data_IF_130055204486
#
_entry.id   IF_130055204486
#
_cell.length_a   1.000
_cell.length_b   1.000
_cell.length_c   1.000
_cell.angle_alpha   90.00
_cell.angle_beta   90.00
_cell.angle_gamma   90.00
#
_symmetry.space_group_name_H-M   'P 1'
#
loop_
_entity.id
_entity.type
_entity.pdbx_description
1 polymer ?
#
# COMPACT_ATOMS: atom_id res chain seq x y z
N UNK A 1 -0.14 -6.56 -17.65
CA UNK A 1 -0.03 -5.53 -16.49
C UNK A 1 0.70 -6.29 -15.72
N UNK A 2 2.10 -5.72 -14.44
CA UNK A 2 2.68 -5.65 -13.99
C UNK A 2 1.96 -6.28 -12.34
N UNK A 3 2.06 -7.73 -12.06
CA UNK A 3 1.53 -7.67 -10.50
C UNK A 3 2.69 -8.12 -9.55
N UNK A 4 4.15 -8.18 -9.80
CA UNK A 4 5.16 -8.28 -9.68
C UNK A 4 5.79 -7.62 -8.64
N UNK A 5 5.44 -6.16 -8.45
CA UNK A 5 6.61 -5.27 -7.58
C UNK A 5 6.25 -4.88 -6.38
N UNK A 6 4.94 -6.02 -6.10
CA UNK A 6 4.51 -6.23 -4.44
C UNK A 6 4.05 -7.78 -4.51
N UNK A 7 4.42 -7.99 -3.23
CA UNK A 7 4.02 -9.10 -2.90
C UNK A 7 2.81 -9.29 -2.36
N UNK A 8 1.61 -10.19 -2.49
CA UNK A 8 0.50 -10.62 -1.71
C UNK A 8 0.57 -10.50 -0.20
N UNK A 9 0.01 -10.29 0.42
CA UNK A 9 -0.19 -10.35 1.86
C UNK A 9 -1.65 -11.32 1.97
N UNK A 10 -1.07 -12.22 3.30
CA UNK A 10 -2.07 -13.14 3.06
C UNK A 10 -2.20 -12.76 4.79
N UNK A 11 -4.32 -12.77 4.70
CA UNK A 11 -4.41 -12.48 5.99
C UNK A 11 -5.14 -13.62 6.47
N UNK A 12 -4.36 -14.62 7.68
CA UNK A 12 -4.92 -15.97 7.85
C UNK A 12 -6.27 -15.98 8.58
N UNK A 13 -6.32 -15.36 9.47
CA UNK A 13 -7.04 -15.16 10.72
C UNK A 13 -8.63 -14.92 9.83
N UNK A 14 -8.61 -14.11 8.78
CA UNK A 14 -9.71 -14.11 8.14
C UNK A 14 -9.96 -14.44 6.85
N UNK A 15 -9.12 -15.86 5.99
CA UNK A 15 -9.29 -16.83 4.72
C UNK A 15 -8.95 -15.58 4.07
N UNK A 16 -8.09 -14.71 4.01
CA UNK A 16 -7.95 -13.75 2.41
C UNK A 16 -6.48 -13.61 2.23
N UNK A 17 -6.46 -13.29 1.06
CA UNK A 17 -5.24 -12.48 0.24
C UNK A 17 -5.53 -11.55 0.07
N UNK A 18 -4.27 -10.54 -0.23
CA UNK A 18 -4.66 -9.04 -0.54
C UNK A 18 -3.77 -8.83 -1.14
N UNK A 19 -3.99 -7.95 -2.29
CA UNK A 19 -2.44 -7.95 -3.59
C UNK A 19 -2.84 -6.99 -4.16
N UNK A 20 -2.00 -5.77 -4.87
CA UNK A 20 -2.24 -4.85 -5.98
C UNK A 20 -0.87 -5.12 -6.74
N UNK A 21 -1.13 -4.24 -8.22
CA UNK A 21 0.22 -4.20 -8.88
C UNK A 21 -0.17 -2.55 -9.49
N UNK A 22 0.20 -2.38 -11.14
CA UNK A 22 0.49 -1.36 -11.72
C UNK A 22 -1.12 -0.86 -12.60
N UNK A 23 -1.74 -1.50 -11.72
CA UNK A 23 -3.77 -1.49 -12.43
C UNK A 23 -4.32 -0.45 -11.64
N UNK A 24 -3.17 -0.34 -10.15
CA UNK A 24 -3.30 0.82 -9.16
C UNK A 24 -5.07 0.10 -8.71
N UNK A 25 -5.78 -1.09 -8.68
CA UNK A 25 -6.63 -2.05 -8.08
C UNK A 25 -5.90 -2.43 -6.52
N UNK A 26 -6.64 -2.31 -5.41
CA UNK A 26 -6.37 -3.72 -4.70
C UNK A 26 -7.14 -4.42 -4.51
N UNK A 27 -7.04 -6.09 -5.04
CA UNK A 27 -7.89 -7.19 -4.85
C UNK A 27 -7.97 -7.66 -3.44
N UNK A 28 -8.59 -7.96 -3.30
CA UNK A 28 -9.27 -9.30 -1.89
C UNK A 28 -9.65 -10.50 -2.72
N UNK A 29 -8.95 -11.61 -2.33
CA UNK A 29 -10.03 -12.87 -2.50
C UNK A 29 -9.59 -13.76 -1.43
N UNK A 30 -10.64 -15.06 -1.61
CA UNK A 30 -11.15 -15.73 -0.46
C UNK A 30 -10.00 -17.27 -0.72
N UNK A 31 -8.98 -17.14 0.07
CA UNK A 31 -8.10 -18.45 0.19
C UNK A 31 -8.22 -20.06 -0.42
N UNK A 32 -9.42 -19.97 -0.15
CA UNK A 32 -10.53 -21.41 -0.54
C UNK A 32 -10.78 -21.37 -1.53
N UNK A 33 -10.87 -20.10 -2.70
CA UNK A 33 -11.49 -20.34 -3.81
C UNK A 33 -10.47 -20.10 -5.01
N UNK A 34 -9.07 -19.53 -4.55
CA UNK A 34 -7.97 -19.50 -5.37
C UNK A 34 -7.73 -20.76 -6.80
N UNK A 35 -7.19 -19.90 -7.52
CA UNK A 35 -6.63 -20.75 -8.69
C UNK A 35 -8.27 -20.98 -9.48
N UNK A 36 -9.37 -21.12 -8.69
CA UNK A 36 -10.71 -21.37 -10.22
C UNK A 36 -11.31 -19.96 -10.98
N UNK A 37 -11.09 -20.74 -12.11
CA UNK A 37 -10.98 -19.70 -13.32
C UNK A 37 -12.17 -20.37 -13.97
N UNK A 38 -13.10 -19.12 -14.18
CA UNK A 38 -14.23 -19.78 -15.19
C UNK A 38 -13.83 -19.59 -16.79
N UNK A 39 -13.23 -19.13 -17.13
CA UNK A 39 -12.92 -18.76 -18.22
C UNK A 39 -11.52 -19.04 -19.08
N UNK A 40 -11.28 -19.49 -19.96
CA UNK A 40 -9.92 -19.68 -21.30
C UNK A 40 -9.65 -18.73 -21.59
N UNK A 41 -10.69 -17.61 -21.83
CA UNK A 41 -10.44 -15.92 -22.08
C UNK A 41 -9.67 -15.10 -21.59
N UNK A 42 -7.95 -14.95 -21.28
CA UNK A 42 -7.41 -14.32 -20.95
C UNK A 42 -7.39 -12.92 -21.76
N UNK A 43 -7.87 -13.04 -22.76
CA UNK A 43 -7.98 -11.55 -23.39
C UNK A 43 -9.07 -10.17 -23.41
N UNK A 44 -9.65 -10.93 -22.09
CA UNK A 44 -10.61 -9.79 -21.38
C UNK A 44 -11.01 -9.92 -19.55
N UNK A 45 -9.97 -9.13 -19.12
CA UNK A 45 -9.73 -9.49 -17.85
C UNK A 45 -10.63 -8.26 -17.07
N UNK A 46 -11.05 -7.28 -17.37
CA UNK A 46 -12.09 -6.36 -17.18
C UNK A 46 -13.45 -7.18 -17.12
N UNK A 47 -14.14 -7.38 -18.53
CA UNK A 47 -15.29 -7.96 -18.45
C UNK A 47 -15.62 -9.33 -17.97
N UNK A 48 -14.22 -9.93 -17.63
CA UNK A 48 -14.52 -11.38 -16.99
C UNK A 48 -14.03 -11.24 -15.45
N UNK A 49 -13.88 -10.18 -14.80
CA UNK A 49 -13.85 -10.29 -13.18
C UNK A 49 -15.70 -10.94 -12.78
N UNK A 50 -16.43 -11.05 -13.50
CA UNK A 50 -17.89 -11.40 -13.30
C UNK A 50 -18.11 -12.32 -13.72
N UNK A 51 -16.94 -13.06 -14.74
CA UNK A 51 -16.57 -14.61 -15.43
C UNK A 51 -15.60 -15.81 -14.45
N UNK A 52 -14.97 -14.92 -13.53
CA UNK A 52 -14.07 -15.61 -12.66
C UNK A 52 -14.96 -16.77 -12.15
N UNK A 53 -14.68 -18.49 -11.84
CA UNK A 53 -15.53 -18.99 -11.13
C UNK A 53 -15.42 -18.36 -9.69
N UNK A 54 -13.72 -17.80 -9.33
CA UNK A 54 -13.98 -17.16 -8.06
C UNK A 54 -13.67 -15.90 -8.28
N UNK A 55 -14.56 -14.86 -8.72
CA UNK A 55 -14.08 -12.80 -8.56
C UNK A 55 -13.59 -13.01 -7.56
N UNK A 56 -12.77 -12.01 -7.86
CA UNK A 56 -12.41 -11.18 -5.99
C UNK A 56 -13.77 -10.74 -5.29
N UNK A 57 -13.89 -11.04 -3.96
CA UNK A 57 -14.63 -10.68 -3.03
C UNK A 57 -15.02 -9.23 -2.56
N UNK A 58 -13.90 -8.45 -2.86
CA UNK A 58 -13.87 -7.16 -3.07
C UNK A 58 -12.30 -6.43 -3.69
N UNK A 59 -12.73 -5.60 -4.35
CA UNK A 59 -11.21 -4.81 -4.81
C UNK A 59 -12.09 -3.00 -5.06
N UNK A 60 -11.32 -2.56 -4.74
CA UNK A 60 -10.97 -0.80 -4.90
C UNK A 60 -9.81 -0.14 -5.95
N UNK A 61 -9.75 1.30 -6.28
CA UNK A 61 -8.57 1.57 -6.89
C UNK A 61 -7.99 2.39 -5.62
N UNK A 62 -6.95 3.04 -5.99
CA UNK A 62 -6.38 3.90 -5.54
C UNK A 62 -6.63 5.35 -6.00
N UNK A 63 -7.47 6.03 -5.08
CA UNK A 63 -8.16 7.52 -5.85
C UNK A 63 -7.46 8.41 -6.30
N UNK A 64 -7.94 9.09 -6.87
CA UNK A 64 -7.64 10.15 -7.81
C UNK A 64 -8.05 9.66 -9.41
N UNK A 65 -8.75 8.72 -9.15
CA UNK A 65 -9.54 8.07 -10.27
C UNK A 65 -11.14 8.37 -9.82
N UNK A 66 -12.33 8.97 -10.22
CA UNK A 66 -13.64 8.51 -10.76
C UNK A 66 -14.56 8.35 -11.26
N UNK A 67 -13.93 7.30 -11.74
CA UNK A 67 -14.39 6.30 -12.99
C UNK A 67 -15.47 5.32 -11.76
N UNK A 68 -16.59 5.57 -12.33
CA UNK A 68 -17.78 4.33 -11.28
C UNK A 68 -19.04 5.18 -12.45
N UNK A 69 -19.36 3.62 -12.91
CA UNK A 69 -19.06 2.48 -13.01
C UNK A 69 -17.66 1.82 -13.64
N UNK A 70 -17.11 0.84 -13.32
CA UNK A 70 -16.00 0.44 -14.11
C UNK A 70 -16.14 -0.32 -15.81
N UNK A 71 -15.24 0.43 -16.44
CA UNK A 71 -15.56 0.09 -18.06
C UNK A 71 -15.86 -1.37 -18.56
N UNK A 72 -16.71 -1.54 -19.32
CA UNK A 72 -17.11 -3.38 -19.77
C UNK A 72 -15.31 -3.39 -20.42
N UNK A 73 -14.78 -2.54 -21.48
CA UNK A 73 -14.04 -3.03 -22.01
C UNK A 73 -12.34 -2.96 -21.72
N UNK A 74 -11.69 -3.79 -21.89
CA UNK A 74 -9.94 -4.16 -20.87
C UNK A 74 -9.64 -2.82 -21.42
N UNK A 75 -9.22 -2.53 -23.01
CA UNK A 75 -8.26 -1.93 -23.55
C UNK A 75 -8.73 -0.20 -22.92
N UNK A 76 -10.00 0.31 -22.81
CA UNK A 76 -9.99 1.11 -22.24
C UNK A 76 -9.56 1.14 -20.44
N UNK A 77 -10.21 0.39 -19.43
CA UNK A 77 -9.34 -0.15 -18.68
C UNK A 77 -7.83 0.25 -18.10
N UNK A 78 -7.17 -0.75 -19.02
CA UNK A 78 -5.63 -0.92 -19.13
C UNK A 78 -5.02 0.40 -19.13
N UNK A 79 -5.63 1.14 -20.45
CA UNK A 79 -5.20 2.46 -20.62
C UNK A 79 -5.59 3.41 -19.77
N UNK A 80 -6.70 3.90 -19.37
CA UNK A 80 -7.43 4.24 -18.04
C UNK A 80 -6.37 4.24 -16.87
N UNK A 81 -6.07 2.79 -16.23
CA UNK A 81 -5.67 2.94 -14.98
C UNK A 81 -4.20 2.54 -15.08
N UNK A 82 -3.64 2.65 -16.15
CA UNK A 82 -2.03 2.54 -16.11
C UNK A 82 -2.05 3.80 -16.36
N UNK A 83 -2.66 4.85 -17.02
CA UNK A 83 -2.52 6.34 -16.98
C UNK A 83 -2.41 7.17 -16.09
N UNK A 84 -3.39 6.49 -15.09
CA UNK A 84 -4.46 7.48 -14.28
C UNK A 84 -4.71 7.15 -12.65
N UNK A 85 -3.56 6.33 -12.48
CA UNK A 85 -3.99 5.24 -11.19
C UNK A 85 -2.35 5.45 -10.56
N UNK A 86 -2.22 5.41 -9.30
CA UNK A 86 -1.47 5.15 -8.30
C UNK A 86 -1.03 3.45 -8.62
N UNK A 87 0.22 3.55 -9.23
CA UNK A 87 0.65 1.99 -9.49
C UNK A 87 1.46 1.58 -8.00
N UNK A 88 1.10 0.43 -7.66
CA UNK A 88 0.88 -0.16 -5.99
C UNK A 88 2.73 -1.18 -6.27
N UNK A 89 3.71 -0.81 -5.97
CA UNK A 89 4.89 -1.57 -6.26
C UNK A 89 5.69 -1.94 -4.79
N UNK A 90 4.87 -1.85 -3.58
CA UNK A 90 5.28 -2.71 -2.13
C UNK A 90 4.03 -3.42 -1.72
N UNK A 91 3.75 -4.66 -1.04
CA UNK A 91 3.11 -5.19 -0.69
C UNK A 91 2.02 -4.18 0.22
N UNK A 92 0.73 -4.56 0.47
CA UNK A 92 -0.03 -3.63 1.69
C UNK A 92 0.89 -4.96 2.59
N UNK A 93 0.38 -3.65 3.63
CA UNK A 93 0.83 -4.19 5.60
C UNK A 93 -0.63 -4.61 6.50
N UNK A 94 -0.70 -5.73 6.81
CA UNK A 94 -1.72 -5.53 7.44
C UNK A 94 -1.43 -6.22 8.80
N UNK A 95 -2.31 -5.77 9.78
CA UNK A 95 -2.40 -5.68 11.54
C UNK A 95 -3.92 -5.74 11.86
N UNK A 96 -3.98 -7.01 12.82
CA UNK A 96 -4.85 -7.12 13.69
C UNK A 96 -4.88 -7.20 15.01
N UNK A 97 -5.63 -5.74 15.70
CA UNK A 97 -5.17 -5.55 16.87
C UNK A 97 -5.44 -4.05 16.89
N UNK A 98 -6.17 -3.45 16.05
CA UNK A 98 -6.75 -2.22 16.19
C UNK A 98 -8.06 -2.12 16.49
N UNK A 99 -8.65 -1.56 17.44
CA UNK A 99 -9.97 -0.71 17.95
C UNK A 99 -11.16 -0.64 16.89
N UNK A 100 -9.98 -0.39 15.28
CA UNK A 100 -11.24 -0.34 14.65
C UNK A 100 -11.21 -1.69 13.85
N UNK A 101 -10.75 -2.99 14.36
CA UNK A 101 -11.13 -4.37 13.55
C UNK A 101 -9.46 -4.22 13.04
N UNK A 102 -8.98 -5.39 11.81
CA UNK A 102 -8.32 -5.91 11.24
C UNK A 102 -8.11 -4.77 10.08
N UNK A 103 -6.85 -4.47 9.80
CA UNK A 103 -6.57 -3.02 9.48
C UNK A 103 -5.58 -3.39 7.82
N UNK A 104 -5.41 -2.68 6.96
CA UNK A 104 -4.45 -2.69 5.61
C UNK A 104 -4.23 -1.37 5.76
N UNK A 105 -2.78 -1.17 4.94
CA UNK A 105 -1.94 -0.14 4.77
C UNK A 105 -1.49 -0.66 3.45
N UNK A 106 -1.51 0.65 2.36
CA UNK A 106 -1.12 0.51 1.00
C UNK A 106 -0.64 2.06 0.90
N UNK A 107 0.56 2.42 -0.03
CA UNK A 107 1.14 3.53 -0.69
C UNK A 107 1.45 3.31 -1.68
N UNK A 108 0.93 3.55 -2.71
CA UNK A 108 0.78 3.61 -4.28
C UNK A 108 1.95 5.03 -4.43
N UNK A 109 2.63 5.22 -5.81
CA UNK A 109 3.02 6.14 -6.57
C UNK A 109 2.24 7.36 -6.53
N UNK A 110 3.10 8.40 -6.30
CA UNK A 110 2.43 9.75 -6.39
C UNK A 110 1.46 9.97 -5.36
N UNK A 111 1.44 8.92 -4.44
CA UNK A 111 -0.37 9.07 -3.30
C UNK A 111 0.60 9.20 -1.84
N UNK A 112 -0.66 9.18 -1.44
CA UNK A 112 -1.16 9.31 0.24
C UNK A 112 -0.98 7.70 0.86
N UNK A 113 -0.08 7.66 2.09
CA UNK A 113 -0.55 6.53 2.33
C UNK A 113 -2.28 5.91 2.98
N UNK A 114 -2.82 5.13 2.50
CA UNK A 114 -4.29 4.80 3.13
C UNK A 114 -4.13 3.92 4.10
N UNK A 115 -5.20 3.85 4.97
CA UNK A 115 -5.66 2.81 5.69
C UNK A 115 -7.60 2.57 5.68
N UNK A 116 -7.49 1.57 5.58
CA UNK A 116 -8.24 0.57 5.55
C UNK A 116 -8.84 -0.62 6.65
N UNK A 117 -10.10 -0.55 7.03
CA UNK A 117 -10.36 -1.80 7.96
C UNK A 117 -10.94 -2.57 6.86
N UNK A 118 -11.05 -4.11 7.38
CA UNK A 118 -11.43 -4.94 6.45
C UNK A 118 -11.97 -6.40 7.32
N UNK A 119 -12.69 -6.09 6.90
CA UNK A 119 -13.73 -7.64 7.62
C UNK A 119 -13.86 -9.02 7.05
N UNK A 120 -14.29 -9.91 7.64
CA UNK A 120 -14.00 -11.24 7.14
C UNK A 120 -14.85 -11.54 6.04
N UNK A 121 -15.58 -11.09 5.66
CA UNK A 121 -16.93 -11.10 4.38
C UNK A 121 -15.78 -10.44 3.00
N UNK A 122 -14.34 -10.27 3.50
CA UNK A 122 -13.09 -9.46 2.49
C UNK A 122 -13.52 -7.77 1.80
N UNK A 123 -14.69 -7.07 2.52
CA UNK A 123 -14.60 -6.17 2.03
C UNK A 123 -14.37 -5.11 3.03
N UNK A 124 -13.48 -3.90 2.46
CA UNK A 124 -12.50 -3.07 2.98
C UNK A 124 -13.33 -1.54 3.17
N UNK A 125 -13.24 -1.05 3.96
CA UNK A 125 -13.79 0.16 4.41
C UNK A 125 -12.35 0.93 4.45
N UNK A 126 -12.19 2.48 3.48
CA UNK A 126 -11.40 3.40 4.13
C UNK A 126 -11.69 4.23 5.43
N UNK A 127 -10.68 4.10 6.12
CA UNK A 127 -10.76 5.03 7.12
C UNK A 127 -9.68 6.52 7.08
N UNK A 128 -8.12 6.56 6.57
CA UNK A 128 -7.75 7.70 7.21
C UNK A 128 -6.67 8.03 6.16
N UNK A 129 -6.28 8.85 5.54
CA UNK A 129 -4.30 8.62 4.72
C UNK A 129 -3.81 9.76 5.63
N UNK A 130 -2.40 9.67 4.93
CA UNK A 130 -1.62 10.15 5.20
C UNK A 130 -1.43 11.59 4.87
N UNK A 131 -0.76 12.79 5.72
CA UNK A 131 -0.39 14.15 4.33
C UNK A 131 0.50 14.61 3.61
N UNK A 132 1.30 13.30 3.65
CA UNK A 132 2.64 12.83 2.97
C UNK A 132 2.02 12.31 1.89
N UNK A 133 2.31 12.74 0.55
CA UNK A 133 2.86 11.79 -0.94
C UNK A 133 3.93 10.98 -0.90
N UNK A 134 4.00 9.95 -1.18
CA UNK A 134 5.35 9.59 -1.42
C UNK A 134 5.99 9.09 -3.02
N UNK A 135 6.72 9.87 -3.64
CA UNK A 135 7.41 9.77 -4.89
C UNK A 135 6.91 11.15 -5.67
N UNK A 136 6.72 11.86 -4.62
CA UNK A 136 6.20 13.40 -5.05
C UNK A 136 6.70 14.09 -6.55
N UNK A 137 5.22 13.90 -7.67
CA UNK A 137 5.82 14.49 -8.86
C UNK A 137 4.63 15.31 -9.09
N UNK A 138 5.11 16.42 -9.62
CA UNK A 138 4.18 17.79 -10.23
C UNK A 138 2.91 17.43 -11.80
N UNK A 139 3.64 15.68 -11.95
CA UNK A 139 2.15 15.78 -13.07
C UNK A 139 1.27 14.32 -12.31
N UNK A 140 0.01 14.56 -13.00
CA UNK A 140 -0.26 13.33 -12.76
C UNK A 140 -0.01 11.99 -12.64
N UNK A 141 -0.57 10.80 -12.15
CA UNK A 141 -0.03 9.58 -12.66
C UNK A 141 -0.52 8.79 -14.20
N UNK A 142 0.24 7.77 -14.01
CA UNK A 142 1.44 7.20 -13.53
C UNK A 142 2.58 7.99 -13.64
N UNK A 143 3.21 7.88 -12.49
CA UNK A 143 4.55 8.97 -12.19
C UNK A 143 5.05 9.18 -10.53
N UNK A 144 6.01 9.22 -10.27
CA UNK A 144 6.67 9.19 -8.96
C UNK A 144 6.87 7.53 -8.29
N UNK A 145 7.55 7.37 -9.27
CA UNK A 145 8.10 5.57 -8.57
C UNK A 145 8.86 5.93 -7.56
N UNK A 146 8.64 4.62 -6.62
CA UNK A 146 7.91 3.18 -6.69
C UNK A 146 6.76 3.58 -5.66
N UNK A 147 6.63 4.57 -5.01
CA UNK A 147 5.61 4.99 -3.32
C UNK A 147 6.28 4.75 -2.15
N UNK A 148 5.32 4.09 -1.46
CA UNK A 148 6.10 3.89 0.10
C UNK A 148 6.10 2.30 0.25
N UNK A 149 7.81 1.89 0.75
CA UNK A 149 7.93 0.52 1.31
C UNK A 149 7.77 0.82 2.60
N UNK A 150 7.35 -0.42 3.05
CA UNK A 150 6.33 -0.27 4.35
C UNK A 150 6.67 -1.75 5.22
N UNK A 151 6.73 -1.46 6.93
CA UNK A 151 7.04 -2.60 7.53
C UNK A 151 5.77 -2.22 9.23
N UNK A 152 5.44 -3.06 9.79
CA UNK A 152 4.72 -2.88 10.90
C UNK A 152 5.36 -3.55 11.57
N UNK A 153 5.41 -2.83 13.16
CA UNK A 153 5.89 -3.42 14.43
C UNK A 153 4.60 -3.23 15.36
N UNK A 154 4.00 -4.16 15.87
CA UNK A 154 3.57 -4.26 17.18
C UNK A 154 3.71 -5.16 18.44
N UNK A 155 2.80 -5.37 20.08
CA UNK A 155 3.28 -6.09 20.34
C UNK A 155 2.09 -6.87 20.02
N UNK A 156 2.22 -8.35 19.51
CA UNK A 156 1.14 -8.89 18.71
C UNK A 156 -0.30 -8.34 18.37
N UNK A 157 -1.22 -8.50 19.00
CA UNK A 157 -2.88 -8.08 19.01
C UNK A 157 -3.35 -6.98 19.81
N UNK A 158 -1.94 -6.15 20.99
CA UNK A 158 -2.02 -5.35 21.87
C UNK A 158 -2.68 -3.82 21.51
N UNK A 159 -3.53 -3.73 21.85
CA UNK A 159 -4.03 -2.16 21.11
C UNK A 159 -3.50 -1.11 21.27
N UNK A 160 -3.01 -0.32 20.66
CA UNK A 160 -1.95 0.98 20.93
C UNK A 160 -0.91 0.97 20.79
N UNK A 161 -0.77 -0.29 20.38
CA UNK A 161 1.35 -0.51 20.22
C UNK A 161 1.83 -0.63 18.81
N UNK A 162 0.62 -0.60 17.78
CA UNK A 162 1.57 -0.79 16.53
C UNK A 162 1.90 0.55 15.72
N UNK A 163 3.02 0.27 15.20
CA UNK A 163 3.60 1.40 14.26
C UNK A 163 4.18 1.16 13.18
N UNK A 164 3.21 1.96 12.00
CA UNK A 164 3.37 1.70 10.98
C UNK A 164 4.97 2.42 10.05
N UNK A 165 6.22 1.49 10.09
CA UNK A 165 7.08 2.15 9.67
C UNK A 165 7.40 2.22 7.76
N UNK A 166 7.48 3.32 7.56
CA UNK A 166 7.43 3.68 6.06
C UNK A 166 8.71 4.36 5.14
N UNK A 167 9.24 3.97 4.55
CA UNK A 167 10.39 4.42 3.63
C UNK A 167 9.95 5.29 2.42
N UNK A 168 10.38 6.76 1.85
CA UNK A 168 9.64 6.78 0.47
C UNK A 168 10.49 8.10 0.12
N UNK A 169 10.72 7.52 -1.19
CA UNK A 169 11.69 8.80 -1.65
C UNK A 169 10.74 10.38 -1.93
N UNK A 170 11.47 11.30 -1.71
CA UNK A 170 10.90 12.70 -1.54
C UNK A 170 10.60 12.67 -3.55
N UNK A 171 11.28 12.31 -4.58
CA UNK A 171 11.13 12.22 -5.48
C UNK A 171 10.86 11.25 -6.31
N UNK A 172 10.43 11.22 -7.69
CA UNK A 172 10.38 9.82 -8.50
C UNK A 172 12.11 9.59 -8.58
N UNK A 173 12.13 8.01 -8.20
CA UNK A 173 13.08 7.70 -7.94
C UNK A 173 12.91 6.26 -9.30
N UNK A 174 12.43 6.64 -10.20
CA UNK A 174 12.39 5.52 -11.10
C UNK A 174 13.74 5.50 -12.18
N UNK A 175 14.28 6.19 -12.52
CA UNK A 175 15.35 6.70 -13.56
C UNK A 175 16.72 6.84 -12.75
N UNK A 176 16.64 7.58 -11.61
CA UNK A 176 17.88 8.41 -10.62
C UNK A 176 17.59 7.88 -8.96
N UNK A 177 18.87 7.47 -8.50
CA UNK A 177 18.64 7.53 -7.03
C UNK A 177 18.46 8.67 -6.49
N UNK A 178 17.60 9.03 -5.50
CA UNK A 178 17.48 9.94 -4.89
C UNK A 178 17.34 9.87 -3.04
N UNK A 179 16.63 11.00 -2.55
CA UNK A 179 16.95 11.28 -1.04
C UNK A 179 15.73 10.63 -0.27
N UNK A 180 15.67 9.64 0.66
CA UNK A 180 14.94 8.82 1.27
C UNK A 180 14.27 9.68 2.43
N UNK A 181 13.31 9.50 3.11
CA UNK A 181 12.69 9.53 4.42
C UNK A 181 12.25 8.58 4.84
N UNK A 182 12.97 8.31 6.31
CA UNK A 182 12.09 7.15 7.04
C UNK A 182 10.67 7.61 8.01
N UNK A 183 9.51 7.26 7.71
CA UNK A 183 8.56 8.16 8.79
C UNK A 183 7.95 6.48 9.65
N UNK A 184 7.23 7.09 10.94
CA UNK A 184 6.91 6.19 11.90
C UNK A 184 5.24 7.03 12.04
N UNK A 185 4.17 6.01 11.32
CA UNK A 185 2.98 6.72 11.65
C UNK A 185 2.05 6.10 13.07
N UNK A 186 1.34 6.30 13.70
CA UNK A 186 0.41 5.84 14.44
C UNK A 186 -0.54 4.82 13.73
N UNK A 187 -0.51 3.50 14.14
CA UNK A 187 -1.08 2.50 13.08
C UNK A 187 -2.47 2.49 13.88
N UNK A 188 -3.07 3.11 14.71
CA UNK A 188 -3.65 2.41 16.09
C UNK A 188 -4.99 3.91 16.12
N UNK A 189 -4.31 4.87 15.86
CA UNK A 189 -5.48 6.16 16.64
C UNK A 189 -5.28 7.11 15.37
N UNK A 190 -6.22 7.51 14.30
CA UNK A 190 -6.44 8.54 13.42
C UNK A 190 -6.50 9.83 14.56
N UNK A 191 -5.77 11.24 13.47
CA UNK A 191 -6.58 12.25 13.62
C UNK A 191 -7.23 12.89 12.59
N UNK A 192 -7.45 13.70 12.47
CA UNK A 192 -8.69 14.54 11.65
C UNK A 192 -8.13 15.75 10.47
N UNK A 193 -8.20 15.60 9.28
CA UNK A 193 -8.32 17.09 8.45
C UNK A 193 -9.07 18.16 8.83
N UNK A 194 -8.83 19.05 8.08
CA UNK A 194 -10.08 20.34 7.80
C UNK A 194 -11.30 19.69 7.17
N UNK A 195 -10.86 18.77 6.72
CA UNK A 195 -12.63 19.02 5.82
C UNK A 195 -13.18 17.21 6.59
N UNK A 196 -12.84 16.97 7.71
CA UNK A 196 -13.19 16.02 8.29
C UNK A 196 -13.37 14.88 8.33
N UNK A 197 -12.14 13.97 7.15
CA UNK A 197 -11.34 13.17 6.80
C UNK A 197 -10.26 12.73 7.82
N UNK A 198 -10.12 11.62 7.99
CA UNK A 198 -9.04 10.71 9.04
C UNK A 198 -7.79 10.73 8.44
N UNK A 199 -7.25 11.28 9.09
CA UNK A 199 -5.67 11.50 8.72
C UNK A 199 -4.97 10.45 10.25
N UNK A 200 -3.89 9.74 9.03
CA UNK A 200 -2.58 9.05 9.99
C UNK A 200 -1.64 10.37 10.29
N UNK A 201 -1.68 10.15 11.32
CA UNK A 201 -0.36 10.67 12.07
C UNK A 201 0.76 10.19 12.63
N UNK A 202 1.87 11.02 12.00
CA UNK A 202 3.37 10.85 12.51
C UNK A 202 3.49 11.08 13.68
N UNK A 203 4.03 9.59 14.09
CA UNK A 203 4.88 10.26 15.67
C UNK A 203 6.09 10.18 15.24
N UNK A 204 7.28 9.73 14.42
CA UNK A 204 8.58 10.20 14.18
C UNK A 204 8.89 10.16 12.75
N UNK A 205 9.94 11.28 12.23
CA UNK A 205 10.44 11.75 10.89
C UNK A 205 11.62 11.60 10.89
N UNK A 206 12.61 11.34 10.26
CA UNK A 206 13.87 11.41 10.12
C UNK A 206 14.44 12.39 9.61
N UNK A 207 13.39 13.72 9.01
CA UNK A 207 13.69 14.84 8.33
C UNK A 207 14.28 15.47 9.42
N UNK A 208 13.22 15.49 11.05
CA UNK A 208 13.25 16.67 12.28
C UNK A 208 14.51 16.13 12.69
N UNK A 209 15.57 15.11 12.48
CA UNK A 209 17.13 14.51 13.26
C UNK A 209 18.10 14.72 12.11
N UNK A 210 17.16 15.16 11.08
CA UNK A 210 18.80 15.31 10.05
C UNK A 210 19.38 14.29 9.18
N UNK A 211 18.90 13.26 9.49
CA UNK A 211 19.37 11.64 9.20
C UNK A 211 18.55 11.57 7.36
N UNK A 212 19.79 11.56 6.92
CA UNK A 212 19.60 11.57 5.56
C UNK A 212 20.26 10.56 4.93
N UNK A 213 19.31 9.79 4.26
CA UNK A 213 19.91 8.54 3.45
C UNK A 213 19.51 8.53 1.93
N UNK A 214 20.11 7.66 0.96
CA UNK A 214 19.90 7.52 -0.42
C UNK A 214 18.55 6.43 -0.41
N UNK A 215 17.32 6.64 -0.80
CA UNK A 215 16.18 5.65 -0.94
C UNK A 215 16.36 4.44 -1.79
N UNK A 216 16.55 3.46 -1.36
CA UNK A 216 16.74 1.84 -1.98
C UNK A 216 15.35 1.01 -2.11
N UNK A 217 14.51 1.69 -3.25
CA UNK A 217 13.04 0.94 -4.17
C UNK A 217 13.50 -0.94 -4.19
N UNK A 218 12.05 -0.80 -3.67
CA UNK A 218 11.42 -1.74 -3.89
C UNK A 218 12.09 -2.94 -2.65
N UNK A 219 13.30 -2.29 -1.40
CA UNK A 219 13.32 -2.85 -0.80
C UNK A 219 12.63 -2.21 1.32
N UNK A 220 11.28 -2.66 1.29
CA UNK A 220 11.04 -2.30 2.71
C UNK A 220 12.13 -2.58 4.12
N UNK A 221 12.06 -2.17 4.77
CA UNK A 221 12.44 -1.32 6.47
C UNK A 221 11.90 -2.87 6.94
N UNK A 222 12.79 -3.53 7.92
CA UNK A 222 12.46 -4.49 8.46
C UNK A 222 12.39 -4.45 9.90
N UNK A 223 11.68 -4.95 10.74
CA UNK A 223 11.67 -4.79 12.42
C UNK A 223 12.03 -6.66 12.84
N UNK A 224 13.02 -6.15 13.24
CA UNK A 224 13.36 -7.42 14.12
C UNK A 224 14.12 -7.01 15.56
N UNK A 225 14.17 -7.88 16.30
CA UNK A 225 14.93 -8.34 17.74
C UNK A 225 14.61 -6.56 18.41
N UNK A 226 13.80 -5.90 18.56
CA UNK A 226 13.49 -4.24 19.20
C UNK A 226 13.97 -3.62 18.36
N UNK A 227 14.52 -3.26 16.39
CA UNK A 227 15.11 -2.55 15.96
C UNK A 227 14.33 -2.66 14.54
N UNK A 228 14.86 -1.47 13.97
CA UNK A 228 14.37 -1.35 12.46
C UNK A 228 15.39 -1.37 11.94
N UNK A 229 15.32 -1.70 11.16
CA UNK A 229 16.34 -2.46 9.88
C UNK A 229 16.39 -1.54 8.73
N UNK A 230 17.06 -0.17 8.00
CA UNK A 230 16.55 0.62 7.20
C UNK A 230 17.16 0.35 5.50
N UNK A 231 17.43 -0.52 4.57
CA UNK A 231 18.51 -0.57 3.47
C UNK A 231 18.36 0.68 2.65
N UNK A 232 19.73 0.99 2.79
CA UNK A 232 19.94 2.27 1.65
C UNK A 232 20.68 1.68 0.30
N UNK A 233 20.65 2.44 -0.47
CA UNK A 233 21.28 2.87 -1.58
C UNK A 233 23.11 3.46 -1.49
N UNK A 234 23.09 3.70 -0.40
CA UNK A 234 24.55 4.12 0.15
C UNK A 234 25.46 3.00 0.48
N UNK A 235 24.76 1.68 0.13
CA UNK A 235 25.70 0.50 0.24
C UNK A 235 25.85 0.32 1.81
N UNK A 236 25.22 0.43 2.58
CA UNK A 236 24.81 0.45 4.15
C UNK A 236 23.42 -0.15 4.10
N UNK A 237 23.23 -0.74 6.05
CA UNK A 237 22.08 -0.35 5.80
C UNK A 237 21.70 0.13 7.94
N UNK A 238 21.23 1.21 7.48
CA UNK A 238 21.10 1.85 8.61
C UNK A 238 19.73 1.08 9.54
N UNK A 239 20.29 1.23 10.89
CA UNK A 239 19.84 0.51 12.35
C UNK A 239 19.63 1.83 13.34
N UNK A 240 18.14 1.42 13.44
CA UNK A 240 17.59 2.17 14.49
C UNK A 240 16.77 1.26 15.98
N UNK A 241 17.00 2.05 17.40
CA UNK A 241 16.54 1.64 18.05
C UNK A 241 16.44 2.73 19.15
N UNK A 242 15.38 1.86 19.95
CA UNK A 242 14.91 2.71 21.53
C UNK A 242 16.38 3.12 22.00
N UNK A 243 16.99 4.13 22.66
CA UNK A 243 18.30 4.70 23.33
C UNK A 243 18.37 4.11 24.65
#
# INVERSE_FOLDING_TARGET
MDLGSGGPVLLQDLGLIVGAGKDGILFVVKIDQMGKTASSDLNHPAGNYAKLAAPPVWFTYFPGFGVDPMPDDISTLNRLFFQRTHHQHASPVYWHGSEHGPMLFCWGENGNLRAWTIGANGVATYLACSAEVASAQSLAPPGGMPGGMMCLSANGTTPNTAVLWACIPYFDANTAVGPGRLLAYDATAFGTFADGSGQLRILWDSQDWNLGFSFCKFTPPVVANGKLYVPTYDARVDVYGLA
#
